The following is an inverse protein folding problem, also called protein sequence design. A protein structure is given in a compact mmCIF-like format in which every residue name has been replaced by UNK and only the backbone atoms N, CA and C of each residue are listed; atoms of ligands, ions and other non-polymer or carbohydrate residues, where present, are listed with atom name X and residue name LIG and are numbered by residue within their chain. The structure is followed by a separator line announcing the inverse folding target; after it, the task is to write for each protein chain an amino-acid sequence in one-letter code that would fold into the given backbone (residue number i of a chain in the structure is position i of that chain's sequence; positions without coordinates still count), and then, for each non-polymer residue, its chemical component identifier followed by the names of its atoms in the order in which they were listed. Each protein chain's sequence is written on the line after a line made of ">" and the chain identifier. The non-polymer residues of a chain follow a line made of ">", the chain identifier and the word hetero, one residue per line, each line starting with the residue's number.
data_IF_498619743295
#
_entry.id   IF_498619743295
#
_cell.length_a   1.000
_cell.length_b   1.000
_cell.length_c   1.000
_cell.angle_alpha   90.00
_cell.angle_beta   90.00
_cell.angle_gamma   90.00
#
_symmetry.space_group_name_H-M   'P 1'
#
loop_
_entity.id
_entity.type
_entity.pdbx_description
1 polymer ?
#
# COMPACT_ATOMS: atom_id res chain seq x y z
N UNK A 1 0.61 0.92 -2.42
CA UNK A 1 -0.52 0.86 -1.05
C UNK A 1 -1.56 2.13 -1.66
N UNK A 2 -0.43 3.85 -1.67
CA UNK A 2 -1.62 5.24 -2.77
C UNK A 2 -2.14 4.22 -3.77
N UNK A 3 -1.71 3.94 -4.78
CA UNK A 3 -2.41 3.07 -6.18
C UNK A 3 -3.60 2.26 -5.29
N UNK A 4 -3.63 1.07 -4.52
CA UNK A 4 -4.60 0.55 -4.61
C UNK A 4 -5.93 1.26 -3.64
N UNK A 5 -5.42 2.47 -3.03
CA UNK A 5 -6.24 3.31 -2.67
C UNK A 5 -7.25 4.12 -3.82
N UNK A 6 -6.38 4.61 -4.27
CA UNK A 6 -6.48 5.04 -5.43
C UNK A 6 -7.68 4.25 -6.23
N UNK A 7 -7.48 3.08 -6.99
CA UNK A 7 -8.16 2.19 -7.82
C UNK A 7 -9.57 1.86 -6.92
N UNK A 8 -9.65 1.77 -5.61
CA UNK A 8 -10.86 1.52 -4.40
C UNK A 8 -11.75 2.91 -5.09
N UNK A 9 -11.21 4.18 -4.84
CA UNK A 9 -12.21 5.17 -5.04
C UNK A 9 -12.34 5.14 -6.16
N UNK A 10 -11.86 4.70 -7.50
CA UNK A 10 -12.24 4.89 -8.57
C UNK A 10 -13.12 3.70 -9.32
N UNK A 11 -12.95 2.91 -8.68
CA UNK A 11 -13.73 1.38 -8.99
C UNK A 11 -15.16 2.30 -9.17
N UNK A 12 -16.40 2.89 -8.08
CA UNK A 12 -17.44 3.06 -8.40
C UNK A 12 -18.03 4.38 -9.40
N UNK A 13 -16.66 4.52 -9.69
CA UNK A 13 -16.40 5.78 -10.83
C UNK A 13 -16.29 5.78 -12.50
N UNK A 14 -16.42 4.84 -12.73
CA UNK A 14 -16.47 3.88 -13.88
C UNK A 14 -15.22 2.85 -14.07
N UNK A 15 -14.46 2.85 -12.98
CA UNK A 15 -13.08 1.58 -13.25
C UNK A 15 -13.62 0.04 -12.88
N UNK A 16 -15.00 0.18 -12.58
CA UNK A 16 -15.24 -1.19 -12.08
C UNK A 16 -15.21 -1.97 -11.29
N UNK A 17 -15.13 -3.42 -11.18
CA UNK A 17 -14.29 -4.73 -10.56
C UNK A 17 -13.17 -4.82 -11.24
N UNK A 18 -12.65 -5.03 -12.08
CA UNK A 18 -10.81 -4.95 -12.65
C UNK A 18 -10.21 -3.65 -11.53
N UNK A 19 -10.75 -2.75 -11.29
CA UNK A 19 -9.95 -1.52 -10.20
C UNK A 19 -10.01 -2.49 -9.04
N UNK A 20 -11.05 -3.47 -8.18
CA UNK A 20 -11.42 -3.55 -6.88
C UNK A 20 -10.55 -4.63 -7.42
N UNK A 21 -10.16 -6.00 -7.82
CA UNK A 21 -9.50 -6.93 -8.13
C UNK A 21 -8.11 -6.41 -7.94
N UNK A 22 -7.77 -5.55 -8.85
CA UNK A 22 -6.25 -5.04 -9.08
C UNK A 22 -5.67 -4.56 -7.59
N UNK A 23 -6.33 -3.69 -6.69
CA UNK A 23 -6.67 -3.02 -5.45
C UNK A 23 -6.05 -3.95 -4.74
N UNK A 24 -6.86 -5.01 -4.20
CA UNK A 24 -7.01 -6.52 -3.73
C UNK A 24 -5.92 -6.87 -3.52
N UNK A 25 -5.00 -7.24 -5.25
CA UNK A 25 -4.14 -7.69 -5.50
C UNK A 25 -2.85 -7.06 -5.06
N UNK A 26 -2.76 -5.72 -4.98
CA UNK A 26 -2.05 -4.46 -4.83
C UNK A 26 -1.71 -5.09 -2.92
N UNK A 27 -2.98 -4.70 -2.24
CA UNK A 27 -2.53 -5.04 -1.15
C UNK A 27 -2.32 -6.17 -0.38
N UNK A 28 -2.89 -7.26 -0.81
CA UNK A 28 -2.28 -8.63 -0.67
C UNK A 28 -0.54 -8.44 -0.88
N UNK A 29 -0.08 -8.26 -1.89
CA UNK A 29 1.37 -8.16 -1.88
C UNK A 29 1.99 -7.40 -0.62
N UNK A 30 1.55 -6.52 -0.55
CA UNK A 30 1.85 -5.13 0.74
C UNK A 30 2.19 -6.25 1.53
N UNK A 31 0.98 -6.13 2.45
CA UNK A 31 0.87 -6.73 3.48
C UNK A 31 1.31 -8.10 4.18
N UNK A 32 2.09 -9.29 3.09
CA UNK A 32 3.16 -9.99 3.25
C UNK A 32 4.26 -9.25 3.28
N UNK A 33 4.59 -8.14 3.38
CA UNK A 33 5.73 -7.05 3.04
C UNK A 33 6.00 -6.44 4.48
N UNK A 34 4.60 -6.54 5.39
CA UNK A 34 4.72 -5.40 6.89
C UNK A 34 5.49 -6.87 7.82
N UNK A 35 6.20 -6.53 8.33
CA UNK A 35 6.78 -7.28 9.50
C UNK A 35 5.57 -6.78 11.37
N UNK A 36 5.53 -7.50 11.63
CA UNK A 36 3.93 -7.74 12.71
C UNK A 36 4.89 -7.58 14.04
N UNK A 37 5.87 -8.45 14.27
CA UNK A 37 6.87 -8.60 15.56
C UNK A 37 8.27 -8.95 14.41
N UNK A 38 9.35 -8.36 16.15
CA UNK A 38 11.09 -8.64 15.61
C UNK A 38 11.17 -7.23 16.09
N UNK A 39 12.04 -6.91 15.29
CA UNK A 39 12.54 -5.47 15.72
C UNK A 39 11.47 -4.12 15.49
N UNK A 40 11.40 -3.35 16.84
CA UNK A 40 10.11 -2.60 16.96
C UNK A 40 10.79 -1.40 15.87
N UNK A 41 11.95 -0.87 15.45
CA UNK A 41 12.06 0.09 14.43
C UNK A 41 11.90 -0.32 13.10
N UNK A 42 11.11 -1.37 12.94
CA UNK A 42 10.86 -2.28 11.49
C UNK A 42 9.38 -2.38 11.78
N UNK A 43 9.17 -2.90 12.72
CA UNK A 43 7.49 -3.40 12.87
C UNK A 43 6.66 -2.39 12.20
N UNK A 44 5.51 -3.03 11.45
CA UNK A 44 4.30 -1.91 10.69
C UNK A 44 5.07 -0.92 9.77
N UNK A 45 6.58 -1.26 9.59
CA UNK A 45 6.76 -0.32 8.29
C UNK A 45 6.67 -1.14 7.01
N UNK A 46 6.44 -0.36 6.10
CA UNK A 46 6.29 -0.68 4.81
C UNK A 46 7.39 -0.68 4.24
N UNK A 47 8.07 -2.06 3.51
CA UNK A 47 9.59 -1.96 2.59
C UNK A 47 9.09 -0.97 1.59
N UNK A 48 10.16 -0.01 1.62
CA UNK A 48 11.29 0.26 0.25
C UNK A 48 9.87 1.35 -0.58
N UNK A 49 11.22 2.01 -1.11
CA UNK A 49 10.22 3.02 -2.59
C UNK A 49 11.60 2.03 -3.68
N UNK A 50 11.08 1.98 -5.06
CA UNK A 50 11.74 1.65 -6.12
C UNK A 50 11.37 2.93 -6.85
N UNK A 51 13.02 3.79 -6.25
CA UNK A 51 12.58 4.98 -6.91
C UNK A 51 13.10 4.95 -8.75
N UNK A 52 11.91 5.19 -9.46
CA UNK A 52 13.06 5.48 -11.00
C UNK A 52 14.12 6.18 -11.15
N UNK A 53 14.26 7.64 -10.21
CA UNK A 53 14.92 8.56 -10.56
C UNK A 53 15.21 8.91 -9.24
N UNK A 54 16.67 10.11 -8.82
CA UNK A 54 16.76 10.28 -7.79
C UNK A 54 16.94 9.64 -6.28
N UNK A 55 17.84 10.34 -5.35
CA UNK A 55 17.78 9.78 -4.09
C UNK A 55 16.33 9.62 -3.26
N UNK A 56 15.57 9.31 -3.89
CA UNK A 56 13.99 9.40 -2.88
C UNK A 56 14.03 7.90 -2.31
N UNK A 57 14.31 8.10 -0.80
CA UNK A 57 13.84 6.81 -0.09
C UNK A 57 14.23 5.82 -0.36
N UNK A 58 15.22 5.30 -1.37
CA UNK A 58 15.80 4.19 -1.66
C UNK A 58 16.17 3.47 -0.19
N UNK A 59 15.81 1.89 -0.31
CA UNK A 59 15.92 1.39 1.14
C UNK A 59 15.48 1.71 2.60
N UNK A 60 14.79 2.82 2.55
CA UNK A 60 13.84 3.40 3.42
C UNK A 60 12.56 3.22 3.89
N UNK A 61 12.13 3.34 5.29
CA UNK A 61 10.84 3.25 5.38
C UNK A 61 10.10 4.37 5.81
N UNK A 62 9.20 5.03 4.72
CA UNK A 62 9.22 6.34 4.83
C UNK A 62 7.41 5.91 5.11
N UNK A 63 7.11 6.76 5.95
CA UNK A 63 5.96 7.29 6.96
C UNK A 63 4.71 7.14 6.23
N UNK A 64 4.91 7.65 5.43
CA UNK A 64 3.60 8.16 4.13
C UNK A 64 3.09 6.87 4.08
N UNK A 65 3.46 6.03 3.70
CA UNK A 65 3.70 4.30 3.04
C UNK A 65 3.11 4.11 3.94
N UNK A 66 3.58 3.79 5.06
CA UNK A 66 2.79 3.06 6.68
C UNK A 66 0.79 3.52 6.49
N UNK A 67 0.95 5.08 6.63
CA UNK A 67 -0.59 5.40 6.77
C UNK A 67 -1.01 5.64 5.15
N UNK A 68 -0.60 5.39 4.05
CA UNK A 68 -1.49 4.73 2.91
C UNK A 68 -1.64 3.17 3.16
N UNK A 69 -0.91 2.24 3.48
CA UNK A 69 -1.27 1.12 4.15
C UNK A 69 -2.64 0.96 4.48
N UNK A 70 -2.37 1.99 5.19
CA UNK A 70 -3.42 1.23 6.67
C UNK A 70 -4.78 2.30 5.91
N UNK A 71 -4.59 3.35 5.04
CA UNK A 71 -5.83 3.86 4.41
C UNK A 71 -6.40 3.05 3.52
N UNK A 72 -5.69 2.32 2.49
CA UNK A 72 -6.18 1.27 1.51
C UNK A 72 -6.61 0.26 1.85
N UNK A 73 -6.26 -0.63 3.13
CA UNK A 73 -6.67 -1.72 3.88
C UNK A 73 -8.25 -1.19 4.65
N UNK A 74 -8.56 -0.37 5.11
CA UNK A 74 -9.87 0.28 5.55
C UNK A 74 -10.71 -0.03 4.48
N UNK A 75 -10.22 0.71 3.27
CA UNK A 75 -10.77 1.38 2.03
C UNK A 75 -11.38 -0.63 2.11
N UNK A 76 -10.57 -1.30 1.38
CA UNK A 76 -10.57 -2.38 1.05
C UNK A 76 -11.62 -3.17 1.90
N UNK A 77 -11.30 -2.62 3.33
CA UNK A 77 -12.29 -3.68 4.21
C UNK A 77 -13.73 -3.22 4.11
N UNK A 78 -13.66 -1.79 3.58
CA UNK A 78 -15.39 -1.50 3.31
C UNK A 78 -16.02 -1.46 1.68
N UNK A 79 -15.16 -2.72 1.21
CA UNK A 79 -16.18 -3.24 -0.02
C UNK A 79 -16.39 -4.49 0.01
#
# INVERSE_FOLDING_TARGET
>A
VQVAESLFYLAPLGGGDGFVAAGKGLNAFVRRTIALDGDPDLVGGVRGSFPIDGEYGRWAYLNWAAKFAIDSFIAEKAL
#
